data_IF_700448757437
#
_entry.id   IF_700448757437
#
_cell.length_a   1.000
_cell.length_b   1.000
_cell.length_c   1.000
_cell.angle_alpha   90.00
_cell.angle_beta   90.00
_cell.angle_gamma   90.00
#
_symmetry.space_group_name_H-M   'P 1'
#
loop_
_entity.id
_entity.type
_entity.pdbx_description
1 polymer ?
#
# COMPACT_ATOMS: atom_id res chain seq x y z
N UNK A 1 -11.77 8.02 -1.94
CA UNK A 1 -10.83 8.06 -3.03
C UNK A 1 -10.39 9.28 -3.20
N UNK A 2 -8.49 8.76 -2.76
CA UNK A 2 -7.43 9.65 -3.45
C UNK A 2 -6.71 8.98 -4.31
N UNK A 3 -6.59 9.23 -6.08
CA UNK A 3 -5.43 9.17 -6.76
C UNK A 3 -4.19 9.94 -6.77
N UNK A 4 -3.49 9.86 -7.29
CA UNK A 4 -2.25 10.49 -6.68
C UNK A 4 -1.24 9.92 -7.40
N UNK A 5 -0.01 10.71 -8.01
CA UNK A 5 0.78 10.11 -9.12
C UNK A 5 2.35 10.00 -8.25
N UNK A 6 3.02 9.06 -7.58
CA UNK A 6 3.83 8.78 -6.47
C UNK A 6 5.61 9.22 -7.14
N UNK A 7 5.34 9.50 -8.22
CA UNK A 7 6.89 9.59 -8.62
C UNK A 7 7.95 10.69 -8.28
N UNK A 8 7.38 11.58 -7.23
CA UNK A 8 7.51 13.13 -6.42
C UNK A 8 8.65 12.24 -5.58
N UNK A 9 9.07 10.69 -5.06
CA UNK A 9 9.87 10.27 -3.90
C UNK A 9 9.72 10.15 -2.86
N UNK A 10 10.28 8.47 -3.02
CA UNK A 10 10.01 7.57 -2.09
C UNK A 10 9.64 8.64 -0.27
N UNK A 11 10.85 8.91 0.00
CA UNK A 11 10.37 9.49 1.71
C UNK A 11 9.50 10.60 1.41
N UNK A 12 8.77 11.37 0.25
CA UNK A 12 7.57 12.09 0.76
C UNK A 12 6.63 11.39 0.46
N UNK A 13 6.37 10.19 -0.63
CA UNK A 13 5.44 9.02 -0.63
C UNK A 13 5.17 8.77 1.26
N UNK A 14 6.47 8.53 1.57
CA UNK A 14 5.97 7.89 3.20
C UNK A 14 5.44 8.97 3.96
N UNK A 15 5.98 9.98 4.20
CA UNK A 15 5.27 11.69 4.86
C UNK A 15 4.00 11.90 4.40
N UNK A 16 3.67 11.55 3.12
CA UNK A 16 2.27 11.60 2.51
C UNK A 16 1.49 10.53 3.58
N UNK A 17 2.10 9.50 3.38
CA UNK A 17 1.05 8.29 4.03
C UNK A 17 0.51 8.09 5.73
N UNK A 18 1.62 9.06 6.30
CA UNK A 18 1.77 9.36 7.56
C UNK A 18 0.60 10.55 7.49
N UNK A 19 0.84 11.48 7.29
CA UNK A 19 0.14 12.34 6.79
C UNK A 19 -1.52 11.81 7.06
N UNK A 20 -2.20 11.21 5.76
CA UNK A 20 -3.14 10.81 5.71
C UNK A 20 -3.59 9.49 6.22
N UNK A 21 -2.65 8.86 6.80
CA UNK A 21 -3.16 7.71 7.18
C UNK A 21 -4.18 7.10 6.62
N UNK A 22 -4.34 6.24 5.47
CA UNK A 22 -5.48 5.23 4.61
C UNK A 22 -5.02 3.80 5.22
N UNK A 23 -6.23 3.41 5.39
CA UNK A 23 -7.04 2.06 5.87
C UNK A 23 -6.15 0.95 4.46
N UNK A 24 -6.34 1.92 3.53
CA UNK A 24 -5.63 0.83 1.97
C UNK A 24 -4.69 1.79 1.22
N UNK A 25 -3.51 0.87 1.05
CA UNK A 25 -3.10 1.71 -0.40
C UNK A 25 -2.87 0.36 -1.35
N UNK A 26 -3.41 1.13 -2.77
CA UNK A 26 -3.08 0.12 -3.67
C UNK A 26 -2.02 1.04 -4.65
N UNK A 27 -0.86 0.12 -5.10
CA UNK A 27 -0.15 0.87 -5.94
C UNK A 27 0.07 0.20 -7.31
N UNK A 28 0.12 0.94 -8.35
CA UNK A 28 0.25 0.67 -9.31
C UNK A 28 1.32 0.82 -10.56
N UNK A 29 1.71 0.31 -11.25
CA UNK A 29 3.21 0.66 -11.63
C UNK A 29 3.65 -0.45 -12.76
N UNK A 30 4.35 0.06 -13.53
CA UNK A 30 5.27 -1.06 -14.80
C UNK A 30 6.76 -1.36 -14.06
N UNK A 31 6.56 -2.82 -14.15
CA UNK A 31 8.07 -3.36 -13.54
C UNK A 31 8.73 -4.07 -14.30
N UNK A 32 9.89 -4.40 -14.86
CA UNK A 32 10.40 -5.35 -15.87
C UNK A 32 10.76 -6.23 -15.03
N UNK A 33 10.72 -7.47 -15.00
CA UNK A 33 10.76 -8.51 -14.91
C UNK A 33 11.11 -9.80 -15.75
N UNK A 34 10.70 -9.73 -16.97
CA UNK A 34 11.31 -10.93 -17.96
C UNK A 34 9.82 -11.78 -17.99
N UNK A 35 8.50 -11.19 -17.54
CA UNK A 35 7.40 -11.65 -18.21
C UNK A 35 7.09 -11.25 -19.80
N UNK A 36 5.77 -11.90 -20.00
CA UNK A 36 5.56 -11.60 -21.11
C UNK A 36 4.77 -9.99 -21.34
N UNK A 37 4.50 -9.29 -21.94
CA UNK A 37 4.45 -8.01 -22.09
C UNK A 37 2.99 -7.65 -21.49
N UNK A 38 2.49 -6.90 -20.96
CA UNK A 38 0.85 -6.67 -20.61
C UNK A 38 0.71 -7.56 -19.15
N UNK A 39 1.39 -8.43 -18.63
CA UNK A 39 1.37 -9.43 -17.58
C UNK A 39 0.80 -8.38 -16.45
N UNK A 40 0.01 -8.93 -15.77
CA UNK A 40 -0.17 -8.42 -14.19
C UNK A 40 0.01 -8.89 -13.03
N UNK A 41 0.45 -8.71 -12.16
CA UNK A 41 0.91 -9.39 -11.14
C UNK A 41 -0.23 -8.36 -9.95
N UNK A 42 -0.73 -9.29 -8.84
CA UNK A 42 -0.89 -8.59 -7.72
C UNK A 42 -0.15 -8.97 -6.57
N UNK A 43 0.33 -8.48 -5.57
CA UNK A 43 1.70 -8.72 -4.51
C UNK A 43 0.89 -8.00 -3.13
N UNK A 44 0.19 -9.01 -2.66
CA UNK A 44 -0.22 -8.44 -1.20
C UNK A 44 1.17 -8.06 -0.26
N UNK A 45 1.46 -6.89 -0.15
CA UNK A 45 3.13 -6.46 0.84
C UNK A 45 2.73 -6.42 2.14
N UNK A 46 3.44 -7.73 2.29
CA UNK A 46 3.27 -7.81 4.14
C UNK A 46 4.51 -6.57 4.95
N UNK A 47 3.76 -6.66 5.93
CA UNK A 47 4.36 -6.06 7.18
C UNK A 47 5.45 -6.02 7.34
N UNK A 48 6.83 -6.52 7.18
CA UNK A 48 7.61 -7.36 7.79
C UNK A 48 9.09 -6.28 8.74
N UNK A 49 9.02 -6.51 9.89
CA UNK A 49 9.71 -5.22 10.35
C UNK A 49 11.09 -5.94 9.47
N UNK A 50 12.08 -4.27 9.16
CA UNK A 50 13.42 -4.92 8.31
C UNK A 50 14.38 -4.17 9.13
N UNK A 51 15.43 -4.67 8.92
CA UNK A 51 16.71 -3.72 9.01
C UNK A 51 16.96 -2.23 9.17
N UNK A 52 16.90 -1.64 9.76
CA UNK A 52 17.36 0.15 9.44
C UNK A 52 18.07 0.20 8.76
N UNK A 53 19.52 -0.70 8.71
CA UNK A 53 20.53 -0.21 8.03
C UNK A 53 19.77 -0.72 6.35
N UNK A 54 19.40 -1.61 6.27
CA UNK A 54 18.42 -1.86 5.10
C UNK A 54 17.68 -0.96 4.46
N UNK A 55 17.37 -0.40 5.44
CA UNK A 55 16.24 1.02 5.05
C UNK A 55 16.99 1.88 4.24
N UNK A 56 18.57 2.54 5.56
CA UNK A 56 19.25 3.66 5.25
C UNK A 56 20.05 3.42 3.68
N UNK A 57 20.29 2.02 3.68
CA UNK A 57 20.35 1.38 2.37
C UNK A 57 19.58 1.90 0.65
N UNK A 58 17.95 1.35 1.12
CA UNK A 58 17.42 1.86 0.39
C UNK A 58 16.62 3.02 -0.33
N UNK A 59 16.79 3.92 0.84
CA UNK A 59 16.77 5.65 0.82
C UNK A 59 17.83 6.37 0.24
N UNK A 60 18.99 5.66 0.26
CA UNK A 60 20.42 6.43 -0.41
C UNK A 60 20.50 5.85 -2.07
N UNK A 61 20.05 4.60 -2.35
CA UNK A 61 19.69 4.06 -3.61
C UNK A 61 18.07 4.80 -4.59
N UNK A 62 17.36 5.45 -3.59
CA UNK A 62 16.35 6.26 -3.99
C UNK A 62 16.72 7.69 -4.20
N UNK A 63 17.83 8.47 -3.82
CA UNK A 63 18.30 9.38 -4.40
C UNK A 63 19.23 9.48 -5.73
N UNK A 64 19.45 8.13 -6.25
CA UNK A 64 20.08 8.03 -7.33
C UNK A 64 19.36 7.93 -9.05
N UNK A 65 17.93 7.44 -8.62
CA UNK A 65 17.34 6.66 -9.90
C UNK A 65 16.08 6.93 -10.08
N UNK A 66 15.13 6.33 -11.05
CA UNK A 66 13.71 6.37 -10.55
C UNK A 66 12.91 5.54 -9.43
N UNK A 67 11.66 6.47 -9.68
CA UNK A 67 11.20 5.81 -8.30
C UNK A 67 10.29 4.61 -8.79
N UNK A 68 10.63 3.62 -8.62
CA UNK A 68 9.88 2.51 -8.43
C UNK A 68 9.14 1.81 -7.69
N UNK A 69 7.88 1.10 -7.38
CA UNK A 69 7.15 0.54 -6.98
C UNK A 69 7.90 0.03 -5.39
N UNK A 70 8.73 -0.82 -5.41
CA UNK A 70 9.62 -1.58 -4.69
C UNK A 70 10.34 -0.32 -3.90
N UNK A 71 11.18 0.55 -4.22
CA UNK A 71 11.51 1.61 -3.23
C UNK A 71 10.25 2.12 -2.34
N UNK A 72 9.60 2.69 -3.36
CA UNK A 72 8.37 3.27 -2.27
C UNK A 72 7.99 2.13 -1.47
N UNK A 73 7.53 1.21 -1.68
CA UNK A 73 7.22 -0.65 0.09
C UNK A 73 8.43 -0.04 0.37
N UNK A 74 9.94 -0.11 0.20
CA UNK A 74 10.64 -0.02 1.08
C UNK A 74 10.63 0.67 1.64
N UNK A 75 10.97 1.99 1.27
CA UNK A 75 11.26 3.21 2.40
C UNK A 75 10.23 3.67 3.21
N UNK A 76 8.45 3.80 2.57
CA UNK A 76 7.20 3.70 3.43
C UNK A 76 7.73 2.49 4.67
N UNK A 77 7.48 0.97 4.49
CA UNK A 77 7.84 0.16 5.38
C UNK A 77 8.86 0.56 6.42
N UNK A 78 10.20 0.86 6.03
CA UNK A 78 11.34 1.01 7.00
C UNK A 78 10.92 2.22 7.97
N UNK A 79 10.06 3.23 7.28
CA UNK A 79 9.54 4.42 8.11
C UNK A 79 8.15 3.87 9.42
N UNK A 80 7.51 2.52 8.79
CA UNK A 80 6.44 2.64 9.08
C UNK A 80 4.76 2.88 9.16
N UNK A 81 5.14 3.55 7.58
CA UNK A 81 4.13 4.78 7.30
C UNK A 81 3.02 3.44 6.13
N UNK A 82 3.36 2.69 5.93
CA UNK A 82 2.56 1.55 5.57
C UNK A 82 1.16 1.45 6.36
N UNK A 83 0.20 1.30 5.39
CA UNK A 83 -1.11 0.55 6.03
C UNK A 83 -1.08 -0.79 5.96
N UNK A 84 -1.69 -0.80 6.60
CA UNK A 84 -2.18 -2.50 7.26
C UNK A 84 -2.37 -3.00 6.16
N UNK A 85 -3.18 -2.96 5.31
CA UNK A 85 -3.88 -3.28 3.54
C UNK A 85 -3.00 -2.29 2.82
N UNK A 86 -2.04 -3.57 2.40
CA UNK A 86 -1.34 -2.56 1.21
C UNK A 86 -1.28 -3.39 -0.12
N UNK A 87 -1.32 -3.51 -1.14
CA UNK A 87 -1.63 -4.44 -2.37
C UNK A 87 -0.86 -3.15 -3.82
N UNK A 88 0.49 -4.33 -4.61
CA UNK A 88 0.81 -3.71 -5.83
C UNK A 88 0.63 -4.56 -6.44
N UNK A 89 -0.32 -3.77 -7.88
CA UNK A 89 -0.28 -4.28 -9.09
C UNK A 89 1.02 -4.21 -10.12
N UNK A 90 1.84 -4.77 -10.51
CA UNK A 90 2.66 -4.95 -11.34
C UNK A 90 2.46 -4.98 -12.41
N UNK A 91 2.27 -4.34 -13.48
CA UNK A 91 2.48 -4.24 -15.07
C UNK A 91 3.82 -4.90 -15.84
N UNK A 92 3.81 -5.67 -16.37
CA UNK A 92 5.33 -5.96 -17.31
C UNK A 92 5.11 -5.14 -18.62
N UNK A 93 5.91 -4.05 -19.26
CA UNK A 93 6.03 -3.43 -19.59
C UNK A 93 6.53 -4.19 -21.10
N UNK A 94 5.93 -3.50 -22.45
CA UNK A 94 6.45 -4.03 -23.72
C UNK A 94 7.94 -3.14 -24.15
N UNK A 95 7.61 -2.14 -23.68
CA UNK A 95 9.23 -0.71 -23.81
C UNK A 95 9.25 -0.30 -22.48
N UNK A 96 10.24 0.30 -22.10
CA UNK A 96 10.41 1.44 -21.55
C UNK A 96 11.34 2.71 -21.68
N UNK A 97 11.21 3.02 -23.03
CA UNK A 97 11.73 3.69 -24.01
C UNK A 97 10.89 5.54 -24.01
N UNK A 98 11.32 6.05 -23.90
CA UNK A 98 10.20 7.65 -23.58
C UNK A 98 9.34 7.58 -24.99
N UNK A 99 7.74 7.44 -24.53
CA UNK A 99 6.92 7.34 -25.74
C UNK A 99 5.73 8.34 -25.38
N UNK A 100 4.78 9.18 -25.92
CA UNK A 100 3.56 9.78 -25.88
C UNK A 100 2.43 8.81 -25.35
N UNK A 101 2.55 7.93 -25.84
CA UNK A 101 1.38 6.30 -25.77
C UNK A 101 1.78 5.23 -25.13
N UNK A 102 0.64 4.72 -24.75
CA UNK A 102 1.02 3.62 -24.01
C UNK A 102 1.22 2.49 -25.61
N UNK A 103 1.60 1.10 -25.50
CA UNK A 103 1.44 -0.09 -25.96
C UNK A 103 0.18 -0.88 -26.04
N UNK A 104 -0.22 -1.55 -27.08
CA UNK A 104 -0.96 -1.81 -27.38
C UNK A 104 -1.05 -2.81 -25.61
N UNK A 105 -0.43 -3.73 -25.26
CA UNK A 105 -0.40 -4.75 -24.04
C UNK A 105 -0.19 -4.01 -23.10
N UNK A 106 0.28 -2.70 -22.68
CA UNK A 106 -0.31 -1.52 -21.73
C UNK A 106 -1.19 -0.90 -21.43
N UNK A 107 -1.90 -0.65 -22.84
CA UNK A 107 -3.36 -0.19 -22.84
C UNK A 107 -4.63 -1.03 -22.11
N UNK A 108 -4.48 -2.49 -22.62
CA UNK A 108 -5.16 -3.84 -22.45
C UNK A 108 -4.31 -3.66 -20.73
N UNK A 109 -3.44 -3.96 -20.38
CA UNK A 109 -3.22 -4.19 -18.78
C UNK A 109 -3.39 -3.36 -18.55
N UNK A 110 -3.36 -1.81 -18.32
CA UNK A 110 -3.76 -1.04 -17.55
C UNK A 110 -5.71 -0.93 -17.45
N UNK A 111 -6.47 -1.44 -18.24
CA UNK A 111 -7.65 -1.66 -18.30
C UNK A 111 -8.13 -2.89 -17.43
N UNK A 112 -7.48 -3.78 -17.48
CA UNK A 112 -7.43 -4.87 -16.51
C UNK A 112 -7.28 -4.79 -14.95
N UNK A 113 -5.65 -3.95 -14.83
CA UNK A 113 -5.53 -2.83 -13.57
C UNK A 113 -7.18 -2.76 -12.57
N UNK A 114 -7.05 -1.49 -13.74
CA UNK A 114 -8.47 -0.52 -13.04
C UNK A 114 -9.97 -1.64 -12.89
N UNK A 115 -9.74 -2.45 -13.70
CA UNK A 115 -10.66 -3.73 -12.99
C UNK A 115 -9.98 -4.00 -11.32
N UNK A 116 -9.04 -4.39 -11.31
CA UNK A 116 -8.93 -5.09 -10.08
C UNK A 116 -8.85 -4.49 -8.98
N UNK A 117 -8.30 -3.22 -9.29
CA UNK A 117 -7.93 -2.01 -8.23
C UNK A 117 -10.01 -1.95 -7.56
N UNK A 118 -10.95 -1.58 -8.35
CA UNK A 118 -11.87 -1.64 -8.15
C UNK A 118 -12.75 -2.44 -7.44
N UNK A 119 -12.46 -3.93 -7.83
CA UNK A 119 -12.80 -4.88 -6.84
C UNK A 119 -12.12 -4.88 -5.33
N UNK A 120 -10.80 -4.54 -5.66
CA UNK A 120 -10.37 -4.64 -4.09
C UNK A 120 -10.85 -3.48 -3.45
N UNK A 121 -11.08 -2.32 -3.88
CA UNK A 121 -11.79 -1.05 -3.17
C UNK A 121 -13.51 -1.17 -2.76
N UNK A 122 -14.27 -2.50 -3.21
CA UNK A 122 -15.17 -3.12 -3.16
C UNK A 122 -14.84 -3.63 -1.78
N UNK A 123 -14.26 -4.75 -1.62
CA UNK A 123 -13.44 -5.46 -0.87
C UNK A 123 -13.18 -5.00 0.32
N UNK A 124 -12.51 -3.80 0.27
CA UNK A 124 -11.82 -3.31 1.24
C UNK A 124 -13.41 -2.17 2.10
N UNK A 125 -14.35 -1.73 1.35
CA UNK A 125 -15.11 -1.40 2.26
C UNK A 125 -16.21 -2.03 3.11
N UNK A 126 -16.12 -3.38 2.48
CA UNK A 126 -17.03 -4.72 3.38
C UNK A 126 -16.32 -5.07 4.37
N UNK A 127 -14.90 -4.75 4.32
CA UNK A 127 -14.02 -5.43 5.41
C UNK A 127 -14.17 -4.08 6.57
N UNK A 128 -14.12 -2.81 5.81
CA UNK A 128 -14.81 -1.57 6.75
C UNK A 128 -15.94 -1.95 7.38
N UNK A 129 -16.99 -2.02 6.93
CA UNK A 129 -17.88 -1.95 7.38
C UNK A 129 -18.43 -2.63 8.68
N UNK A 130 -17.42 -3.55 9.33
CA UNK A 130 -17.57 -4.36 10.54
C UNK A 130 -16.99 -3.63 11.81
N UNK A 131 -17.33 -2.64 12.00
CA UNK A 131 -17.30 -2.25 13.24
C UNK A 131 -18.04 -1.37 13.70
N UNK A 132 -19.34 -1.54 14.53
CA UNK A 132 -19.73 -0.33 15.30
C UNK A 132 -19.17 -0.37 16.42
N UNK A 133 -18.77 0.79 17.08
CA UNK A 133 -18.19 1.33 18.38
C UNK A 133 -18.79 0.64 19.78
N UNK A 134 -18.65 -0.55 19.96
CA UNK A 134 -19.10 -1.63 21.00
C UNK A 134 -18.01 -0.71 21.95
N UNK A 135 -18.84 0.31 22.75
CA UNK A 135 -18.35 0.68 23.87
C UNK A 135 -18.77 -0.05 24.85
N UNK A 136 -18.24 -0.61 25.62
CA UNK A 136 -18.18 -1.22 26.77
C UNK A 136 -18.96 -0.88 27.90
N UNK A 137 -20.25 -1.54 28.56
CA UNK A 137 -20.92 -1.07 29.73
C UNK A 137 -20.10 -1.35 30.76
N UNK A 138 -19.12 0.56 31.08
CA UNK A 138 -18.81 0.64 32.89
C UNK A 138 -19.70 1.01 33.26
N UNK A 139 -20.21 0.39 34.36
CA UNK A 139 -20.87 0.62 35.73
C UNK A 139 -21.13 -0.36 36.35
N UNK A 140 -20.87 -0.89 37.47
CA UNK A 140 -20.40 -0.47 38.65
C UNK A 140 -19.84 -1.75 40.31
N UNK A 141 -18.81 -1.69 39.87
CA UNK A 141 -18.97 -2.38 41.64
C UNK A 141 -18.42 -1.24 42.26
N UNK A 142 -18.80 -1.05 43.54
CA UNK A 142 -18.28 -1.81 44.98
C UNK A 142 -19.65 -1.79 45.47
N UNK A 143 -19.80 -3.13 46.30
CA UNK A 143 -19.95 -2.66 48.30
C UNK A 143 -19.69 -3.96 48.84
N UNK A 144 -18.62 -4.42 49.58
CA UNK A 144 -18.44 -5.05 50.38
C UNK A 144 -19.46 -5.62 51.71
N UNK A 145 -19.60 -6.47 51.45
CA UNK A 145 -20.54 -7.27 52.93
C UNK A 145 -20.00 -7.50 53.95
N UNK A 146 -19.70 -6.98 54.68
CA UNK A 146 -19.68 -7.47 56.42
C UNK A 146 -19.77 -9.30 56.83
N UNK A 147 -19.12 -9.41 57.42
CA UNK A 147 -19.34 -10.93 57.99
C UNK A 147 -20.38 -10.22 59.52
N UNK A 148 -21.55 -11.20 59.06
CA UNK A 148 -22.60 -11.30 60.55
C UNK A 148 -21.87 -12.26 61.56
N UNK A 149 -22.09 -12.32 62.21
CA UNK A 149 -21.54 -12.93 63.96
C UNK A 149 -22.09 -14.68 64.07
#
# INVERSE_FOLDING_TARGET
>A
MLVEELHYGAVAVAQRLEDLRPDLLILVGAVVSGRPPGTVVRRVVAQAPRDPAEVQRAVGDAVTGYVGIDLVLEVAAGLGALPKQTIAFEVEPANVEPSETLSAEGAAALERVLGLVREELRAGRDSGAGSPDAAPPMSRRPESRRPTS
#
